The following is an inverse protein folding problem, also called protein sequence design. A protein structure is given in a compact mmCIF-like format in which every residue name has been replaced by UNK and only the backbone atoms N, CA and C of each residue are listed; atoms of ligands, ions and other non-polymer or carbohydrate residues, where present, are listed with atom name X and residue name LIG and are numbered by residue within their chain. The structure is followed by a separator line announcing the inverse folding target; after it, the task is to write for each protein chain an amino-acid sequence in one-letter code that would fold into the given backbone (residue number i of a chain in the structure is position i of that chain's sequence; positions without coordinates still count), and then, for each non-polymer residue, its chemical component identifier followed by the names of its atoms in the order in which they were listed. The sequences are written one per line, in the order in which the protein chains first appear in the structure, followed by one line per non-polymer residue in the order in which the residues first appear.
data_IF_614870743821
#
_entry.id   IF_614870743821
#
_cell.length_a   1.000
_cell.length_b   1.000
_cell.length_c   1.000
_cell.angle_alpha   90.00
_cell.angle_beta   90.00
_cell.angle_gamma   90.00
#
_symmetry.space_group_name_H-M   'P 1'
#
loop_
_entity.id
_entity.type
_entity.pdbx_description
1 polymer ?
#
# COMPACT_ATOMS: atom_id res chain seq x y z
N UNK A 1 -25.55 33.54 4.20
CA UNK A 1 -25.08 32.19 4.40
C UNK A 1 -23.78 32.17 4.17
N UNK A 2 -22.75 32.62 5.06
CA UNK A 2 -21.18 32.27 5.12
C UNK A 2 -20.88 30.88 4.71
N UNK A 3 -20.92 29.83 3.40
CA UNK A 3 -19.96 29.02 3.64
C UNK A 3 -18.88 28.86 4.88
N UNK A 4 -19.10 28.11 5.71
CA UNK A 4 -17.52 28.42 6.49
C UNK A 4 -16.50 27.31 5.86
N UNK A 5 -15.42 27.81 5.37
CA UNK A 5 -14.72 27.86 5.00
C UNK A 5 -13.95 26.60 5.79
N UNK A 6 -14.17 25.13 5.05
CA UNK A 6 -13.24 23.92 5.43
C UNK A 6 -11.69 24.19 5.90
N UNK A 7 -11.27 24.24 6.72
CA UNK A 7 -9.83 24.31 6.91
C UNK A 7 -8.85 23.19 6.32
N UNK A 8 -8.44 23.27 5.53
CA UNK A 8 -7.37 22.58 5.07
C UNK A 8 -6.66 21.93 5.81
N UNK A 9 -6.78 20.48 6.47
CA UNK A 9 -6.06 19.69 6.95
C UNK A 9 -4.60 19.36 6.56
N UNK A 10 -3.49 20.16 6.57
CA UNK A 10 -2.19 19.88 6.00
C UNK A 10 -1.23 19.29 6.95
N UNK A 11 -1.80 18.57 8.09
CA UNK A 11 -1.13 17.57 8.80
C UNK A 11 -1.19 16.27 8.71
N UNK A 12 -2.33 16.00 7.17
CA UNK A 12 -2.81 14.69 6.46
C UNK A 12 -1.67 14.50 5.76
N UNK A 13 -1.16 15.54 4.92
CA UNK A 13 -0.15 15.37 3.97
C UNK A 13 0.96 15.31 4.66
N UNK A 14 1.51 15.88 5.78
CA UNK A 14 2.25 15.24 6.73
C UNK A 14 2.53 13.81 7.17
N UNK A 15 1.15 13.50 7.44
CA UNK A 15 1.25 11.67 7.73
C UNK A 15 1.51 11.01 6.91
N UNK A 16 0.91 11.28 5.82
CA UNK A 16 1.73 11.01 4.14
C UNK A 16 3.10 10.96 3.83
N UNK A 17 3.75 11.96 4.31
CA UNK A 17 5.16 12.25 4.11
C UNK A 17 5.76 11.62 4.85
N UNK A 18 5.75 11.01 6.45
CA UNK A 18 6.43 10.00 7.19
C UNK A 18 5.84 8.71 6.46
N UNK A 19 4.70 8.64 5.93
CA UNK A 19 4.40 7.04 5.44
C UNK A 19 5.27 6.78 4.30
N UNK A 20 5.15 7.61 3.08
CA UNK A 20 6.09 7.43 1.98
C UNK A 20 7.46 7.55 2.17
N UNK A 21 7.91 8.22 3.40
CA UNK A 21 9.36 7.80 4.21
C UNK A 21 9.83 6.69 4.31
N UNK A 22 9.19 6.25 5.15
CA UNK A 22 9.25 4.99 5.91
C UNK A 22 9.21 3.75 4.62
N UNK A 23 8.49 3.78 3.86
CA UNK A 23 8.35 2.74 2.41
C UNK A 23 9.67 3.01 1.92
N UNK A 24 9.79 4.10 1.41
CA UNK A 24 11.40 4.24 0.59
C UNK A 24 12.47 3.85 1.48
N UNK A 25 12.78 3.88 2.73
CA UNK A 25 13.72 3.83 3.69
C UNK A 25 13.71 2.21 3.88
N UNK A 26 12.68 1.38 3.87
CA UNK A 26 12.52 -0.10 3.79
C UNK A 26 13.24 -0.68 2.59
N UNK A 27 12.63 0.11 0.89
CA UNK A 27 13.03 -0.33 0.21
C UNK A 27 14.84 -0.54 -0.28
N UNK A 28 15.16 0.95 0.14
CA UNK A 28 16.74 1.20 -0.02
C UNK A 28 17.49 0.53 1.07
N UNK A 29 16.79 0.59 2.31
CA UNK A 29 17.45 0.29 3.33
C UNK A 29 16.82 -0.86 4.40
N UNK A 30 16.61 -1.99 3.84
CA UNK A 30 15.44 -3.13 4.45
C UNK A 30 16.42 -3.85 5.78
N UNK A 31 17.44 -3.39 6.01
CA UNK A 31 18.18 -4.04 7.06
C UNK A 31 18.21 -2.96 8.06
N UNK A 32 18.31 -1.80 7.54
CA UNK A 32 18.40 -0.70 8.91
C UNK A 32 16.59 0.15 9.27
N UNK A 33 15.54 -0.20 8.34
CA UNK A 33 14.63 0.00 8.54
C UNK A 33 13.48 -1.26 7.70
N UNK A 34 13.52 -2.21 8.97
CA UNK A 34 12.87 -3.30 8.61
C UNK A 34 11.32 -3.21 8.37
N UNK A 35 10.98 -2.15 9.06
CA UNK A 35 9.44 -2.04 9.62
C UNK A 35 9.21 -0.84 9.08
N UNK A 36 9.70 0.00 8.01
CA UNK A 36 8.75 0.63 7.43
C UNK A 36 7.99 0.26 6.03
N UNK A 37 7.61 -0.85 6.04
CA UNK A 37 6.91 -1.24 5.26
C UNK A 37 5.13 -1.02 5.78
N UNK A 38 4.97 -0.91 6.98
CA UNK A 38 4.11 -0.24 7.93
C UNK A 38 3.40 1.00 7.06
N UNK A 39 4.18 1.55 6.60
CA UNK A 39 4.06 3.25 5.81
C UNK A 39 2.54 2.91 4.69
N UNK A 40 2.79 1.82 4.46
CA UNK A 40 1.94 1.21 3.66
C UNK A 40 0.28 1.19 4.46
N UNK A 41 0.49 0.35 5.74
CA UNK A 41 -0.78 0.73 6.43
C UNK A 41 -1.66 2.48 6.69
N UNK A 42 -0.27 3.03 6.72
CA UNK A 42 -0.81 4.19 7.35
C UNK A 42 -1.65 4.91 6.17
N UNK A 43 -1.50 4.79 5.18
CA UNK A 43 -1.99 4.95 3.90
C UNK A 43 -3.23 4.78 3.72
N UNK A 44 -3.12 3.31 4.08
CA UNK A 44 -4.76 2.70 4.65
C UNK A 44 -5.86 3.26 4.87
N UNK A 45 -5.12 3.63 6.27
CA UNK A 45 -5.89 4.68 7.26
C UNK A 45 -6.03 5.85 7.08
N UNK A 46 -5.63 6.57 6.48
CA UNK A 46 -5.64 7.72 5.67
C UNK A 46 -6.90 7.50 4.33
N UNK A 47 -6.71 7.05 3.54
CA UNK A 47 -7.23 6.69 2.54
C UNK A 47 -9.00 6.58 3.54
N UNK A 48 -9.12 5.28 3.93
CA UNK A 48 -10.48 5.24 5.00
C UNK A 48 -10.78 6.53 5.53
N UNK A 49 -10.12 7.63 6.36
CA UNK A 49 -10.53 8.65 7.03
C UNK A 49 -10.94 9.91 5.48
N UNK A 50 -10.28 9.83 4.66
CA UNK A 50 -10.36 10.78 3.71
C UNK A 50 -11.93 10.39 2.85
N UNK A 51 -12.09 9.50 2.79
CA UNK A 51 -13.01 9.10 1.86
C UNK A 51 -14.33 8.78 3.08
N UNK A 52 -14.61 8.49 4.46
CA UNK A 52 -15.57 8.54 5.49
C UNK A 52 -16.01 10.36 5.39
N UNK A 53 -15.15 10.99 5.60
CA UNK A 53 -15.11 12.78 5.52
C UNK A 53 -15.88 13.38 4.30
N UNK A 54 -15.72 12.57 3.13
CA UNK A 54 -16.11 12.75 2.48
C UNK A 54 -17.91 12.61 1.74
N UNK A 55 -18.13 11.23 2.39
CA UNK A 55 -19.48 10.75 2.43
C UNK A 55 -20.48 10.91 3.97
N UNK A 56 -19.26 11.80 4.65
CA UNK A 56 -20.42 12.16 6.15
C UNK A 56 -20.99 13.92 5.40
N UNK A 57 -20.51 14.47 4.35
CA UNK A 57 -21.02 15.44 3.68
C UNK A 57 -22.12 15.52 3.44
N UNK A 58 -21.94 14.73 2.55
CA UNK A 58 -23.50 14.34 1.74
C UNK A 58 -24.34 14.24 2.31
N UNK A 59 -25.41 14.87 2.34
CA UNK A 59 -26.83 14.41 2.95
C UNK A 59 -27.68 13.57 2.91
N UNK A 60 -27.68 13.04 1.30
CA UNK A 60 -28.34 11.40 0.83
C UNK A 60 -26.99 10.74 0.09
N UNK A 61 -27.18 9.87 -0.09
CA UNK A 61 -26.16 9.18 -0.86
C UNK A 61 -27.12 8.10 -1.72
N UNK A 62 -26.88 9.17 -3.02
CA UNK A 62 -27.85 8.58 -4.03
C UNK A 62 -26.55 7.94 -4.87
N UNK A 63 -27.04 7.78 -6.52
CA UNK A 63 -26.14 7.10 -7.14
C UNK A 63 -25.11 8.51 -8.04
N UNK A 64 -25.49 9.62 -8.50
CA UNK A 64 -24.93 10.70 -8.66
C UNK A 64 -23.57 10.78 -7.88
N UNK A 65 -23.82 10.76 -6.33
CA UNK A 65 -22.77 11.25 -5.46
C UNK A 65 -21.93 10.13 -5.35
N UNK A 66 -22.18 8.66 -5.89
CA UNK A 66 -21.32 7.05 -5.43
C UNK A 66 -20.58 7.35 -7.06
N UNK A 67 -21.52 7.83 -8.15
CA UNK A 67 -20.60 8.07 -9.50
C UNK A 67 -19.65 9.17 -9.59
N UNK A 68 -19.81 10.24 -8.53
CA UNK A 68 -19.25 11.54 -8.36
C UNK A 68 -17.70 10.96 -8.15
N UNK A 69 -18.06 10.58 -6.97
CA UNK A 69 -17.01 9.38 -6.06
C UNK A 69 -15.86 8.67 -7.22
N UNK A 70 -16.58 7.55 -7.32
CA UNK A 70 -15.48 6.86 -8.16
C UNK A 70 -15.08 7.73 -9.35
N UNK A 71 -15.92 8.55 -10.15
CA UNK A 71 -14.76 9.69 -11.01
C UNK A 71 -13.71 10.03 -10.50
N UNK A 72 -14.04 11.03 -9.40
CA UNK A 72 -12.95 11.41 -8.55
C UNK A 72 -11.38 10.79 -8.17
N UNK A 73 -11.85 9.62 -7.86
CA UNK A 73 -10.80 8.48 -7.34
C UNK A 73 -10.49 8.13 -8.49
N UNK A 74 -11.10 7.90 -9.39
CA UNK A 74 -10.45 7.09 -11.10
C UNK A 74 -9.42 7.90 -11.48
N UNK A 75 -9.84 9.47 -12.06
CA UNK A 75 -9.31 10.60 -12.81
C UNK A 75 -7.84 11.39 -11.87
N UNK A 76 -7.62 11.06 -10.33
CA UNK A 76 -7.15 10.76 -9.43
C UNK A 76 -5.99 9.76 -9.58
N UNK A 77 -6.01 8.30 -9.56
CA UNK A 77 -5.17 7.48 -9.28
C UNK A 77 -4.87 6.61 -11.27
N UNK A 78 -6.00 6.46 -11.61
CA UNK A 78 -5.71 5.39 -12.92
C UNK A 78 -4.73 6.18 -14.05
N UNK A 79 -4.63 7.45 -14.33
CA UNK A 79 -3.59 8.32 -15.15
C UNK A 79 -1.97 7.95 -15.00
N UNK A 80 -1.81 8.47 -14.13
CA UNK A 80 -0.49 7.82 -13.29
C UNK A 80 -0.12 6.63 -13.06
N UNK A 81 -1.26 5.95 -12.61
CA UNK A 81 -1.07 4.79 -12.29
C UNK A 81 -0.55 3.44 -13.92
N UNK A 82 -1.37 4.18 -15.05
CA UNK A 82 -1.28 3.63 -16.12
C UNK A 82 0.15 4.07 -16.60
N UNK A 83 0.12 5.52 -16.87
CA UNK A 83 1.33 5.98 -17.21
C UNK A 83 2.74 5.00 -16.77
N UNK A 84 2.58 4.76 -15.68
CA UNK A 84 4.07 3.96 -14.80
C UNK A 84 4.41 2.57 -15.19
N UNK A 85 3.12 1.67 -15.80
CA UNK A 85 2.58 0.79 -15.98
C UNK A 85 3.08 0.53 -17.43
N UNK A 86 2.90 1.59 -18.07
CA UNK A 86 3.30 1.43 -19.78
C UNK A 86 4.52 2.11 -20.03
N UNK A 87 5.36 3.51 -18.97
CA UNK A 87 6.54 3.69 -19.21
C UNK A 87 7.69 2.34 -18.46
N UNK A 88 7.33 1.32 -17.47
CA UNK A 88 7.96 0.50 -16.78
C UNK A 88 7.96 -0.92 -17.69
N UNK A 89 6.81 -1.29 -18.65
CA UNK A 89 7.43 -2.17 -19.49
C UNK A 89 8.17 -1.81 -20.67
N UNK A 90 7.83 -0.34 -21.50
CA UNK A 90 8.63 0.23 -22.05
C UNK A 90 10.00 0.08 -22.10
N UNK A 91 10.53 0.68 -20.79
CA UNK A 91 11.92 0.41 -19.77
C UNK A 91 12.19 -1.49 -20.48
N UNK A 92 11.48 -2.04 -19.84
CA UNK A 92 11.23 -3.67 -19.32
C UNK A 92 12.33 -3.96 -20.62
N UNK A 93 11.42 -3.89 -21.72
CA UNK A 93 12.11 -4.71 -23.31
C UNK A 93 13.51 -4.30 -23.81
N UNK A 94 13.93 -2.88 -22.96
CA UNK A 94 15.20 -2.32 -23.28
C UNK A 94 16.27 -2.71 -22.52
N UNK A 95 15.72 -3.02 -21.23
CA UNK A 95 16.77 -2.95 -19.77
C UNK A 95 16.91 -4.80 -19.11
N UNK A 96 15.51 -5.31 -19.32
CA UNK A 96 15.90 -6.90 -18.81
C UNK A 96 16.21 -7.71 -20.08
N UNK A 97 16.60 -9.01 -19.54
CA UNK A 97 16.85 -10.20 -20.65
C UNK A 97 15.16 -11.08 -20.83
N UNK A 98 15.48 -11.46 -21.75
CA UNK A 98 13.97 -12.17 -22.31
C UNK A 98 13.38 -12.84 -21.25
N UNK A 99 13.75 -13.53 -20.40
CA UNK A 99 13.11 -14.52 -19.58
C UNK A 99 12.52 -13.46 -18.20
N UNK A 100 13.50 -12.73 -17.89
CA UNK A 100 12.45 -11.13 -16.83
C UNK A 100 11.41 -10.69 -17.42
N UNK A 101 11.55 -10.14 -18.95
CA UNK A 101 10.49 -9.69 -19.61
C UNK A 101 9.30 -10.56 -19.64
N UNK A 102 9.35 -11.92 -19.76
CA UNK A 102 8.65 -13.19 -19.85
C UNK A 102 7.73 -13.02 -18.48
N UNK A 103 8.39 -12.95 -17.33
CA UNK A 103 7.74 -13.08 -16.11
C UNK A 103 6.80 -11.34 -15.76
N UNK A 104 7.32 -10.43 -16.18
CA UNK A 104 6.79 -9.03 -16.17
C UNK A 104 5.98 -8.44 -16.53
N UNK A 105 5.69 -9.60 -17.82
CA UNK A 105 4.77 -9.36 -18.70
C UNK A 105 3.38 -9.77 -17.98
N UNK A 106 3.45 -11.07 -17.55
CA UNK A 106 2.30 -11.35 -16.95
C UNK A 106 1.92 -10.30 -15.71
N UNK A 107 2.64 -10.37 -14.88
CA UNK A 107 2.95 -8.91 -13.47
C UNK A 107 1.94 -7.77 -14.22
N UNK A 108 2.27 -8.03 -15.54
CA UNK A 108 1.47 -6.34 -15.94
C UNK A 108 0.51 -6.45 -15.84
N UNK A 109 -0.16 -7.88 -16.38
CA UNK A 109 -1.75 -8.27 -16.53
C UNK A 109 -2.19 -8.07 -15.52
N UNK A 110 -1.83 -8.45 -14.40
CA UNK A 110 -2.63 -8.30 -13.41
C UNK A 110 -2.69 -6.91 -12.63
N UNK A 111 -1.38 -6.28 -13.16
CA UNK A 111 -1.52 -5.06 -12.68
C UNK A 111 -2.43 -4.27 -13.33
N UNK A 112 -2.84 -4.37 -14.67
CA UNK A 112 -3.75 -3.84 -15.69
C UNK A 112 -5.43 -3.99 -14.80
N UNK A 113 -5.03 -5.17 -14.70
CA UNK A 113 -6.50 -5.91 -14.16
C UNK A 113 -7.35 -4.93 -12.58
N UNK A 114 -6.40 -4.79 -11.90
CA UNK A 114 -5.96 -4.31 -10.63
C UNK A 114 -6.17 -5.16 -9.40
N UNK A 115 -5.35 -6.29 -9.55
CA UNK A 115 -5.41 -7.14 -8.86
C UNK A 115 -3.90 -8.18 -8.53
N UNK A 116 -2.80 -7.34 -8.85
CA UNK A 116 -1.50 -7.88 -8.32
C UNK A 116 -1.76 -8.30 -6.62
N UNK A 117 -2.45 -7.81 -6.04
CA UNK A 117 -2.92 -8.18 -4.81
C UNK A 117 -3.45 -9.81 -4.38
N UNK A 118 -3.68 -10.40 -5.38
CA UNK A 118 -4.19 -11.79 -5.14
C UNK A 118 -3.38 -12.42 -5.46
N UNK A 119 -1.79 -12.03 -6.76
CA UNK A 119 -1.17 -13.21 -6.93
C UNK A 119 0.08 -13.66 -6.18
N UNK A 120 -0.41 -12.61 -4.79
CA UNK A 120 1.40 -12.63 -3.52
C UNK A 120 1.03 -13.82 -2.35
N UNK A 121 -0.73 -14.18 -2.64
CA UNK A 121 -0.49 -15.29 -1.07
C UNK A 121 -1.82 -15.96 -0.80
N UNK A 122 -1.18 -17.26 -0.54
CA UNK A 122 -1.76 -18.11 0.28
C UNK A 122 -1.78 -18.02 1.72
N UNK A 123 -0.32 -17.93 2.14
CA UNK A 123 -0.15 -17.45 3.44
C UNK A 123 0.77 -16.26 3.64
N UNK A 124 0.99 -15.79 5.43
CA UNK A 124 1.07 -14.93 5.80
C UNK A 124 3.48 -15.03 5.33
N UNK A 125 3.50 -16.16 5.00
CA UNK A 125 5.01 -16.35 4.79
C UNK A 125 4.73 -15.71 3.19
N UNK A 126 4.00 -16.19 2.15
CA UNK A 126 4.42 -15.42 0.98
C UNK A 126 4.00 -14.21 0.51
N UNK A 127 3.47 -13.69 1.55
CA UNK A 127 3.08 -12.13 2.03
C UNK A 127 4.46 -11.42 2.22
N UNK A 128 5.23 -11.93 3.44
CA UNK A 128 6.43 -11.06 3.85
C UNK A 128 7.24 -11.36 2.68
N UNK A 129 7.93 -12.84 2.50
CA UNK A 129 8.30 -12.79 1.05
C UNK A 129 8.00 -11.63 -0.15
N UNK A 130 6.79 -11.80 -0.49
CA UNK A 130 6.70 -10.58 -1.88
C UNK A 130 7.03 -9.27 -1.03
N UNK A 131 6.85 -8.91 -0.20
CA UNK A 131 7.47 -7.93 1.39
C UNK A 131 8.83 -7.24 0.25
N UNK A 132 9.70 -8.47 0.40
CA UNK A 132 11.22 -8.55 -0.39
C UNK A 132 11.33 -8.52 -1.47
N UNK A 133 10.31 -9.20 -2.30
CA UNK A 133 10.68 -9.84 -3.91
C UNK A 133 11.12 -8.73 -4.54
N UNK A 134 12.11 -8.35 -5.14
CA UNK A 134 12.79 -7.51 -6.54
C UNK A 134 13.34 -8.36 -7.55
N UNK A 135 12.57 -9.18 -7.92
CA UNK A 135 12.40 -9.60 -9.54
C UNK A 135 11.31 -9.51 -10.26
N UNK A 136 10.33 -8.46 -9.81
CA UNK A 136 9.03 -8.15 -10.13
C UNK A 136 9.03 -6.37 -10.19
N UNK A 137 9.04 -5.97 -11.43
CA UNK A 137 8.82 -4.24 -11.82
C UNK A 137 7.00 -4.12 -10.95
N UNK A 138 5.93 -4.93 -11.10
CA UNK A 138 5.05 -4.40 -10.48
C UNK A 138 4.38 -4.87 -9.25
N UNK A 139 5.14 -5.84 -8.49
CA UNK A 139 5.36 -6.57 -6.99
C UNK A 139 3.95 -5.41 -6.60
N UNK A 140 5.14 -4.12 -6.01
CA UNK A 140 4.35 -2.91 -5.51
C UNK A 140 2.77 -2.29 -5.65
N UNK A 141 2.83 -2.71 -7.16
CA UNK A 141 1.34 -2.56 -7.55
C UNK A 141 0.07 -2.84 -6.23
N UNK A 142 0.60 -4.11 -5.47
CA UNK A 142 -0.34 -4.77 -4.95
C UNK A 142 -1.43 -3.96 -4.16
N UNK A 143 -0.63 -2.91 -3.16
CA UNK A 143 -1.80 -1.88 -2.38
C UNK A 143 -2.26 -0.70 -2.90
N UNK A 144 -1.94 -0.15 -4.39
CA UNK A 144 -3.06 0.29 -5.06
C UNK A 144 -3.93 -0.19 -5.34
N UNK A 145 -4.04 -1.42 -5.68
CA UNK A 145 -4.86 -2.99 -6.26
C UNK A 145 -5.81 -2.94 -5.33
N UNK A 146 -4.92 -2.89 -4.11
CA UNK A 146 -5.86 -3.20 -2.86
C UNK A 146 -6.83 -2.14 -2.18
N UNK A 147 -6.49 -0.74 -2.52
CA UNK A 147 -7.11 0.42 -2.81
C UNK A 147 -8.02 0.88 -3.55
N UNK A 148 -8.01 0.30 -4.44
CA UNK A 148 -8.92 0.56 -5.56
C UNK A 148 -10.35 -0.59 -5.73
N UNK A 149 -9.74 -1.84 -4.97
CA UNK A 149 -10.90 -2.18 -4.58
C UNK A 149 -11.22 -2.18 -3.44
N UNK A 150 -11.30 -1.51 -2.58
CA UNK A 150 -11.46 -1.15 -1.39
C UNK A 150 -12.29 0.07 -1.90
N UNK A 151 -11.87 1.05 -2.60
CA UNK A 151 -12.75 1.69 -3.22
C UNK A 151 -13.84 1.77 -3.86
N UNK A 152 -14.08 0.76 -4.51
CA UNK A 152 -14.88 -0.27 -5.06
C UNK A 152 -16.22 -0.09 -4.23
N UNK A 153 -15.72 -0.92 -3.43
CA UNK A 153 -16.76 -1.83 -1.91
C UNK A 153 -17.54 -0.70 -1.02
N UNK A 154 -15.68 0.44 -0.94
CA UNK A 154 -16.41 1.39 -0.36
C UNK A 154 -18.06 2.15 0.06
N UNK A 155 -19.01 2.30 -1.02
CA UNK A 155 -20.01 2.75 -0.42
C UNK A 155 -20.75 2.07 0.55
N UNK A 156 -20.79 0.84 -0.29
CA UNK A 156 -22.00 -0.46 1.04
C UNK A 156 -21.41 -0.96 1.82
N UNK A 157 -19.62 -0.44 2.19
CA UNK A 157 -19.39 -0.55 3.55
C UNK A 157 -19.62 0.60 4.35
N UNK A 158 -19.57 1.86 4.24
CA UNK A 158 -19.75 3.34 4.73
C UNK A 158 -21.76 2.69 5.01
N UNK A 159 -22.27 2.61 4.61
CA UNK A 159 -23.79 2.47 4.90
C UNK A 159 -24.16 1.27 5.91
N UNK A 160 -23.69 -0.09 5.83
CA UNK A 160 -23.31 -1.13 6.58
C UNK A 160 -22.76 -0.70 8.05
N UNK A 161 -21.69 0.16 8.09
CA UNK A 161 -20.86 0.96 9.49
C UNK A 161 -21.56 1.29 9.67
N UNK A 162 -22.27 1.98 9.37
CA UNK A 162 -23.71 3.46 10.46
C UNK A 162 -24.42 2.47 10.82
N UNK A 163 -24.55 1.26 10.26
CA UNK A 163 -25.55 0.54 11.29
C UNK A 163 -25.11 -0.45 12.14
N UNK A 164 -24.03 -1.13 11.64
CA UNK A 164 -23.32 -2.31 12.58
C UNK A 164 -21.49 -2.36 12.78
N UNK A 165 -21.16 -1.59 13.40
CA UNK A 165 -19.58 -1.19 13.57
C UNK A 165 -18.95 -2.30 14.48
N UNK A 166 -20.12 -3.31 15.60
CA UNK A 166 -19.05 -3.97 16.04
C UNK A 166 -18.76 -5.91 15.46
N UNK A 167 -20.36 -5.94 14.54
CA UNK A 167 -20.04 -6.61 13.68
C UNK A 167 -18.58 -7.40 12.54
N UNK A 168 -18.62 -6.04 11.97
CA UNK A 168 -17.33 -5.78 10.70
C UNK A 168 -16.46 -6.20 11.68
N UNK A 169 -15.91 -5.56 12.46
CA UNK A 169 -15.23 -5.71 13.78
C UNK A 169 -14.55 -7.28 14.31
N UNK A 170 -15.62 -7.86 14.32
CA UNK A 170 -15.84 -9.07 15.08
C UNK A 170 -15.42 -10.02 14.01
N UNK A 171 -16.60 -10.01 12.58
CA UNK A 171 -15.90 -10.99 11.36
C UNK A 171 -14.43 -10.50 11.29
N UNK A 172 -13.91 -9.63 11.14
CA UNK A 172 -11.90 -9.33 10.63
C UNK A 172 -11.47 -10.06 11.56
N UNK A 173 -11.43 -10.39 13.00
CA UNK A 173 -10.60 -10.92 13.66
C UNK A 173 -10.62 -12.72 13.16
N UNK A 174 -12.17 -13.05 12.94
CA UNK A 174 -12.02 -14.24 12.64
C UNK A 174 -11.38 -14.71 11.47
N UNK A 175 -11.35 -13.89 10.51
CA UNK A 175 -10.17 -13.60 8.86
C UNK A 175 -8.84 -13.60 9.21
N UNK A 176 -8.20 -12.88 10.13
CA UNK A 176 -6.87 -12.58 10.29
C UNK A 176 -6.57 -13.82 11.23
N UNK A 177 -7.13 -14.32 11.99
CA UNK A 177 -7.01 -16.12 13.19
C UNK A 177 -7.13 -16.83 11.91
N UNK A 178 -7.49 -16.66 11.03
CA UNK A 178 -7.52 -18.31 9.70
C UNK A 178 -6.15 -18.11 9.10
N UNK A 179 -5.12 -17.05 8.97
CA UNK A 179 -4.24 -17.41 8.48
C UNK A 179 -4.30 -16.98 6.73
N UNK A 180 -5.58 -16.52 6.43
CA UNK A 180 -5.52 -15.67 4.98
C UNK A 180 -4.36 -14.87 4.44
N UNK A 181 -4.28 -14.43 3.51
CA UNK A 181 -3.40 -13.97 1.92
C UNK A 181 -3.72 -12.05 2.97
N UNK A 182 -2.72 -11.66 3.54
CA UNK A 182 -2.85 -10.64 4.55
C UNK A 182 -2.49 -9.19 3.06
N UNK A 183 -2.66 -9.69 2.25
CA UNK A 183 -2.43 -9.02 0.73
C UNK A 183 -3.70 -8.94 0.64
N UNK A 184 -4.94 -9.20 1.14
CA UNK A 184 -6.28 -8.93 0.28
C UNK A 184 -6.70 -8.12 1.25
N UNK A 185 -8.39 -7.49 0.46
CA UNK A 185 -8.92 -6.63 0.88
C UNK A 185 -9.79 -6.70 2.29
N UNK A 186 -10.14 -7.80 1.91
CA UNK A 186 -11.29 -8.42 3.54
C UNK A 186 -10.16 -8.66 4.95
N UNK A 187 -9.30 -9.08 5.05
CA UNK A 187 -7.83 -8.83 5.87
C UNK A 187 -7.51 -7.55 5.99
N UNK A 188 -7.63 -6.63 5.00
CA UNK A 188 -7.07 -5.26 5.24
C UNK A 188 -7.94 -4.21 5.64
N UNK A 189 -9.63 -4.85 5.56
CA UNK A 189 -10.80 -3.87 5.39
C UNK A 189 -10.36 -2.60 7.04
N UNK A 190 -10.55 -3.13 7.58
CA UNK A 190 -10.48 -2.73 9.05
C UNK A 190 -9.38 -1.66 9.66
N UNK A 191 -8.05 -1.54 8.29
CA UNK A 191 -7.35 -0.50 8.37
C UNK A 191 -8.02 1.06 8.01
N UNK A 192 -8.55 0.47 7.05
CA UNK A 192 -9.85 1.68 6.07
C UNK A 192 -11.20 2.07 7.10
N UNK A 193 -11.25 1.06 8.00
CA UNK A 193 -12.69 1.43 8.71
C UNK A 193 -11.88 2.84 9.99
N UNK A 194 -11.14 1.71 10.00
CA UNK A 194 -10.20 2.98 11.28
C UNK A 194 -10.06 3.92 11.10
N UNK A 195 -9.55 4.35 9.82
CA UNK A 195 -9.81 5.25 9.02
C UNK A 195 -11.50 6.80 9.72
N UNK A 196 -12.31 6.02 9.68
CA UNK A 196 -13.29 6.90 9.83
C UNK A 196 -13.76 7.32 11.83
N UNK A 197 -12.92 6.56 12.44
CA UNK A 197 -13.71 6.55 13.52
C UNK A 197 -14.37 7.53 14.31
N UNK A 198 -15.67 7.70 14.50
CA UNK A 198 -16.38 8.20 15.89
C UNK A 198 -15.72 7.26 17.05
N UNK A 199 -15.73 7.98 18.48
CA UNK A 199 -15.79 7.22 19.38
C UNK A 199 -16.01 5.57 19.75
N UNK A 200 -17.55 5.37 19.23
CA UNK A 200 -17.93 4.17 19.12
C UNK A 200 -16.57 2.57 18.57
N UNK A 201 -15.92 3.86 17.73
CA UNK A 201 -15.39 2.39 16.95
C UNK A 201 -14.03 2.02 17.78
N UNK A 202 -13.46 2.88 18.27
CA UNK A 202 -12.44 2.53 19.14
C UNK A 202 -12.33 1.60 20.29
N UNK A 203 -13.79 1.78 20.88
CA UNK A 203 -14.23 0.49 21.76
C UNK A 203 -14.71 -0.27 21.24
N UNK A 204 -15.01 -0.61 20.12
CA UNK A 204 -15.14 -1.62 19.17
C UNK A 204 -13.75 -2.84 19.41
N UNK A 205 -12.71 -2.09 18.65
CA UNK A 205 -11.66 -2.48 19.20
C UNK A 205 -10.68 -2.86 19.90
N UNK A 206 -10.82 -1.80 20.86
CA UNK A 206 -10.38 -1.98 22.06
C UNK A 206 -10.80 -3.36 23.11
N UNK A 207 -12.23 -4.10 22.75
CA UNK A 207 -12.65 -4.97 23.40
C UNK A 207 -12.46 -5.90 22.69
N UNK A 208 -11.85 -6.30 21.25
CA UNK A 208 -11.67 -7.33 20.09
C UNK A 208 -9.86 -7.51 20.86
N UNK A 209 -8.92 -6.60 21.49
CA UNK A 209 -7.68 -6.42 21.56
C UNK A 209 -7.10 -7.56 22.46
N UNK A 210 -8.08 -8.34 23.66
CA UNK A 210 -7.78 -9.72 23.98
C UNK A 210 -7.35 -10.57 23.24
N UNK A 211 -7.82 -10.67 22.20
CA UNK A 211 -7.76 -11.66 20.74
C UNK A 211 -6.28 -11.54 20.52
N UNK A 212 -5.56 -10.62 20.27
CA UNK A 212 -4.32 -10.04 19.82
C UNK A 212 -2.94 -11.17 19.81
N UNK A 213 -3.16 -11.81 21.59
CA UNK A 213 -2.27 -12.48 21.79
C UNK A 213 -1.63 -13.78 20.82
N UNK A 214 -1.98 -14.26 19.90
CA UNK A 214 -2.60 -14.99 19.02
C UNK A 214 -1.71 -14.74 18.00
N UNK A 215 -1.55 -13.49 17.38
CA UNK A 215 -1.13 -13.18 16.33
C UNK A 215 0.46 -12.94 16.18
N UNK A 216 0.79 -13.42 14.88
CA UNK A 216 2.47 -13.56 14.84
C UNK A 216 3.03 -11.97 15.14
N UNK A 217 4.01 -11.83 15.18
CA UNK A 217 4.63 -10.31 15.97
C UNK A 217 4.88 -9.31 15.17
N UNK A 218 4.82 -10.09 14.25
CA UNK A 218 4.84 -9.07 12.36
C UNK A 218 3.51 -8.13 12.39
N UNK A 219 2.81 -8.51 12.45
CA UNK A 219 1.05 -8.27 12.55
C UNK A 219 0.70 -7.16 13.19
N UNK A 220 1.52 -7.83 14.68
CA UNK A 220 1.49 -6.94 15.84
C UNK A 220 1.87 -5.45 15.69
N UNK A 221 2.97 -5.12 14.88
CA UNK A 221 4.14 -4.16 14.57
C UNK A 221 2.62 -3.56 13.79
N UNK A 222 1.98 -4.05 12.27
CA UNK A 222 0.69 -3.48 11.77
C UNK A 222 -0.26 -2.71 12.56
N UNK A 223 -0.56 -3.64 13.50
CA UNK A 223 -1.93 -3.09 14.22
C UNK A 223 -1.57 -1.77 15.22
N UNK A 224 -0.31 -1.59 16.08
CA UNK A 224 0.16 -0.15 16.45
C UNK A 224 0.14 0.56 15.68
N UNK A 225 0.63 0.58 14.58
CA UNK A 225 1.02 1.59 13.96
C UNK A 225 -0.43 2.14 13.31
N UNK A 226 -1.29 0.92 12.82
CA UNK A 226 -2.71 1.79 12.31
C UNK A 226 -3.58 2.30 13.30
N UNK A 227 -3.42 2.32 14.37
CA UNK A 227 -3.95 2.58 15.57
C UNK A 227 -3.51 3.87 16.26
N UNK A 228 -2.13 3.87 16.25
CA UNK A 228 -1.20 5.66 16.33
C UNK A 228 -1.82 6.38 15.21
N UNK A 229 -2.10 5.85 13.91
CA UNK A 229 -1.90 6.47 13.01
C UNK A 229 -3.76 7.25 12.94
N UNK A 230 -4.67 6.53 13.46
CA UNK A 230 -5.89 6.28 13.98
C UNK A 230 -5.73 7.64 15.05
N UNK A 231 -4.87 7.39 16.01
CA UNK A 231 -4.83 8.46 16.91
C UNK A 231 -4.74 9.66 16.71
N UNK A 232 -3.31 9.85 16.05
CA UNK A 232 -2.62 11.06 15.38
C UNK A 232 -3.83 12.12 14.50
N UNK A 233 -4.55 11.08 13.51
CA UNK A 233 -5.90 11.65 12.57
C UNK A 233 -7.03 12.44 13.41
N UNK A 234 -6.98 11.74 14.69
CA UNK A 234 -8.12 12.35 15.47
C UNK A 234 -7.66 13.32 16.78
N UNK A 235 -6.69 12.91 17.41
CA UNK A 235 -6.07 13.86 18.75
C UNK A 235 -5.13 15.37 17.55
N UNK A 236 -5.53 15.38 16.64
CA UNK A 236 -4.73 17.07 15.99
C UNK A 236 -6.33 17.52 15.50
N UNK A 237 -6.21 18.36 16.56
CA UNK A 237 -7.29 19.88 16.36
C UNK A 237 -6.12 20.35 14.85
N UNK A 238 -7.18 21.40 14.31
CA UNK A 238 -6.59 21.88 12.64
C UNK A 238 -5.72 23.34 13.87
N UNK A 239 -5.21 23.23 15.02
CA UNK A 239 -4.92 24.42 15.09
C UNK A 239 -3.48 24.60 15.78
N UNK A 240 -2.96 23.86 15.33
CA UNK A 240 -1.41 23.39 16.09
C UNK A 240 -0.30 23.15 15.08
N UNK A 241 0.53 24.56 14.77
CA UNK A 241 2.17 24.73 13.48
C UNK A 241 2.85 23.34 14.00
N UNK A 242 1.92 21.87 13.83
CA UNK A 242 2.83 20.67 14.23
C UNK A 242 3.78 20.81 12.92
N UNK A 243 5.00 20.10 13.21
CA UNK A 243 6.14 19.57 12.47
C UNK A 243 5.28 18.72 10.77
N UNK A 244 4.34 18.31 11.17
CA UNK A 244 3.07 17.46 10.02
C UNK A 244 2.41 18.37 9.46
N UNK A 245 2.39 19.10 9.45
CA UNK A 245 2.00 20.62 8.97
C UNK A 245 3.05 21.64 8.42
N UNK A 246 4.06 21.22 8.36
CA UNK A 246 5.15 22.48 8.17
C UNK A 246 5.28 22.28 6.04
N UNK A 247 5.88 23.26 5.68
CA UNK A 247 6.06 23.55 4.08
C UNK A 247 6.57 22.06 3.36
N UNK A 248 7.56 21.69 4.14
CA UNK A 248 8.19 20.61 3.49
C UNK A 248 7.68 19.42 3.51
N UNK A 249 7.02 18.99 4.70
CA UNK A 249 6.54 17.78 4.79
C UNK A 249 5.25 17.87 3.88
N UNK A 250 4.31 18.86 4.22
CA UNK A 250 2.86 18.89 3.09
C UNK A 250 3.39 19.14 1.93
N UNK A 251 4.54 19.42 1.52
CA UNK A 251 5.00 19.15 -0.52
C UNK A 251 5.57 17.52 -0.48
N UNK A 252 6.10 17.03 0.27
CA UNK A 252 6.39 15.48 0.13
C UNK A 252 5.12 14.62 -0.07
N UNK A 253 4.00 14.71 1.13
CA UNK A 253 2.62 14.34 1.43
C UNK A 253 2.17 14.76 -0.11
N UNK A 254 2.26 15.52 -0.62
CA UNK A 254 1.48 15.85 -1.94
C UNK A 254 2.20 14.90 -3.17
N UNK A 255 3.39 14.81 -3.02
CA UNK A 255 4.40 14.23 -3.75
C UNK A 255 4.20 11.96 -3.87
N UNK A 256 3.56 11.91 -2.16
CA UNK A 256 3.92 10.39 -1.78
C UNK A 256 3.48 9.52 -2.73
N UNK A 257 2.28 9.78 -3.49
CA UNK A 257 1.54 8.76 -4.99
C UNK A 257 2.35 8.69 -5.57
N UNK A 258 2.85 9.97 -6.56
CA UNK A 258 3.71 9.64 -7.52
C UNK A 258 5.44 8.93 -7.08
N UNK A 259 5.90 9.65 -6.18
CA UNK A 259 6.77 9.08 -5.09
C UNK A 259 7.00 7.63 -5.05
N UNK A 260 5.83 6.66 -4.45
CA UNK A 260 4.98 5.15 -4.29
C UNK A 260 5.40 4.65 -5.86
N UNK A 261 4.62 5.15 -7.10
CA UNK A 261 4.35 4.64 -7.99
C UNK A 261 6.67 4.35 -8.57
N UNK A 262 6.62 5.50 -8.98
CA UNK A 262 8.24 5.80 -9.94
C UNK A 262 9.06 5.11 -9.04
N UNK A 263 9.57 5.22 -8.24
CA UNK A 263 10.54 4.41 -7.31
C UNK A 263 10.25 3.07 -7.20
N UNK A 264 9.25 2.33 -7.24
CA UNK A 264 9.62 0.63 -7.18
C UNK A 264 10.62 0.01 -8.66
N UNK A 265 9.34 0.31 -9.76
CA UNK A 265 9.85 0.01 -11.37
C UNK A 265 11.49 0.70 -10.92
N UNK A 266 11.94 1.51 -11.08
CA UNK A 266 13.28 2.14 -10.70
C UNK A 266 14.13 1.48 -9.98
N UNK A 267 13.83 1.20 -9.09
CA UNK A 267 14.91 0.63 -7.59
C UNK A 267 14.61 -0.94 -8.76
N UNK A 268 14.03 -1.96 -9.08
CA UNK A 268 13.86 -3.12 -9.12
C UNK A 268 14.72 -3.12 -10.56
N UNK A 269 14.41 -2.55 -11.51
CA UNK A 269 15.13 -2.81 -12.87
C UNK A 269 16.88 -2.19 -12.81
N UNK A 270 17.08 -1.58 -11.76
CA UNK A 270 18.20 -1.22 -11.72
C UNK A 270 18.98 -2.56 -10.98
N UNK A 271 18.29 -3.39 -9.50
CA UNK A 271 19.00 -4.40 -8.92
C UNK A 271 18.66 -5.90 -9.60
N UNK A 272 17.50 -5.90 -10.96
CA UNK A 272 17.45 -7.15 -11.55
C UNK A 272 18.62 -6.92 -12.70
N UNK A 273 18.95 -5.56 -13.32
CA UNK A 273 20.40 -5.43 -14.22
C UNK A 273 21.49 -6.04 -13.75
N UNK A 274 21.59 -5.36 -12.54
CA UNK A 274 23.31 -5.58 -11.53
C UNK A 274 22.86 -7.59 -11.11
N UNK A 275 21.99 -8.00 -10.73
CA UNK A 275 21.84 -9.65 -10.74
C UNK A 275 22.19 -10.31 -12.08
N UNK A 276 21.55 -9.65 -13.06
CA UNK A 276 21.83 -10.95 -14.31
C UNK A 276 23.61 -10.60 -14.56
N UNK A 277 23.89 -9.16 -14.86
CA UNK A 277 25.50 -9.25 -14.84
C UNK A 277 26.16 -9.55 -14.34
N UNK A 278 25.86 -9.95 -12.77
CA UNK A 278 26.88 -11.11 -11.66
C UNK A 278 26.38 -11.99 -12.43
N UNK A 279 25.26 -12.95 -12.51
CA UNK A 279 25.30 -14.24 -13.08
C UNK A 279 26.12 -14.95 -14.14
N UNK A 280 25.68 -13.60 -15.39
CA UNK A 280 26.84 -13.79 -16.52
C UNK A 280 28.36 -13.64 -16.29
N UNK A 281 28.72 -13.05 -15.62
CA UNK A 281 30.55 -13.00 -15.18
C UNK A 281 30.68 -14.44 -14.31
N UNK A 282 30.03 -14.54 -13.55
CA UNK A 282 30.10 -15.66 -13.36
C UNK A 282 30.16 -17.47 -14.20
N UNK A 283 29.25 -17.35 -14.91
CA UNK A 283 29.13 -18.06 -16.01
C UNK A 283 30.20 -18.62 -16.96
N UNK A 284 30.63 -16.85 -17.25
CA UNK A 284 32.08 -16.94 -18.04
C UNK A 284 33.41 -17.53 -17.33
N UNK A 285 33.47 -16.88 -15.67
CA UNK A 285 34.39 -17.48 -15.36
C UNK A 285 34.33 -19.04 -15.21
N UNK A 286 33.09 -19.50 -14.83
CA UNK A 286 32.99 -21.11 -14.77
C UNK A 286 33.46 -21.66 -16.50
N UNK A 287 32.98 -21.15 -17.49
CA UNK A 287 33.03 -21.78 -18.93
C UNK A 287 34.81 -21.73 -19.11
N UNK A 288 35.30 -20.43 -18.87
CA UNK A 288 37.11 -20.45 -18.92
C UNK A 288 37.58 -21.03 -18.21
N UNK A 289 37.38 -21.58 -16.99
CA UNK A 289 38.10 -22.79 -15.95
C UNK A 289 37.57 -24.32 -16.61
N UNK A 290 36.59 -24.45 -16.91
CA UNK A 290 36.12 -25.60 -18.07
C UNK A 290 36.84 -26.29 -18.87
N UNK A 291 37.21 -25.35 -19.97
CA UNK A 291 38.19 -24.71 -21.13
C UNK A 291 39.47 -24.95 -21.17
N UNK A 292 39.80 -24.09 -19.63
CA UNK A 292 41.32 -24.52 -19.39
C UNK A 292 41.92 -25.82 -18.82
N UNK A 293 40.91 -26.41 -17.84
CA UNK A 293 40.80 -27.37 -17.78
C UNK A 293 40.69 -28.89 -18.95
N UNK A 294 40.37 -28.21 -19.85
CA UNK A 294 40.06 -29.25 -20.64
C UNK A 294 41.03 -29.45 -21.46
N UNK A 295 42.33 -28.01 -21.97
CA UNK A 295 43.53 -27.86 -22.53
C UNK A 295 44.84 -28.33 -21.62
N UNK A 296 44.43 -28.70 -20.61
CA UNK A 296 45.63 -29.14 -19.89
C UNK A 296 45.34 -30.60 -20.11
N UNK A 297 44.94 -31.54 -19.88
CA UNK A 297 44.70 -33.11 -19.82
C UNK A 297 44.87 -32.94 -21.70
#
# INVERSE_FOLDING_TARGET
MTISAVKYRSDLQGIRALAITAVLLFHFYPLRFPNGHIGVDQFFVLSGFLMSMMFEREKHLGFEEVACFYYRRARRILPSYLLVILLSLIASHFILSLYLQASNWESAIYALMLITNIEAAESIRDYLRMLTRTSDLFTRTWSICLEMQFYFIFPLIFLIYKSMPFLIANLFLIIVGKGFAFNMVHARLWQFILGKTENSSYRAFSVSYLQLVRIPLKIKEVIVSTFLTAGLIHSHPTNYSSILSSKYTTYVGKLSYSLYLVHWPIYTAIKMQKSENALGKSAESQLCNTVIAKTKA
#
